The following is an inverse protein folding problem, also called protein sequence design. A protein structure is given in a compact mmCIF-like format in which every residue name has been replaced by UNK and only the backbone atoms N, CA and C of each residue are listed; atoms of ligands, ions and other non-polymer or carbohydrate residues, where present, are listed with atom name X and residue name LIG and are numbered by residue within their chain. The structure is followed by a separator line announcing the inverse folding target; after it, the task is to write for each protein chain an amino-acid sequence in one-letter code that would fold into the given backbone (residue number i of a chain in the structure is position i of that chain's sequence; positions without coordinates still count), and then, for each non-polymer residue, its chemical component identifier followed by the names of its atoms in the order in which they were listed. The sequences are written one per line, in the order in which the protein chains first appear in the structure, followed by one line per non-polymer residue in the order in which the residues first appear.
data_IF_566563821784
#
_entry.id   IF_566563821784
#
_cell.length_a   1.000
_cell.length_b   1.000
_cell.length_c   1.000
_cell.angle_alpha   90.00
_cell.angle_beta   90.00
_cell.angle_gamma   90.00
#
_symmetry.space_group_name_H-M   'P 1'
#
loop_
_entity.id
_entity.type
_entity.pdbx_description
1 polymer ?
#
# COMPACT_ATOMS: atom_id res chain seq x y z
N UNK A 1 -36.59 49.22 -10.55
CA UNK A 1 -35.42 49.32 -10.62
C UNK A 1 -35.21 48.38 -9.17
N UNK A 2 -35.91 47.48 -8.37
CA UNK A 2 -35.65 46.33 -7.60
C UNK A 2 -35.86 44.93 -7.55
N UNK A 3 -35.51 44.36 -8.68
CA UNK A 3 -35.80 42.78 -8.62
C UNK A 3 -34.60 42.49 -9.09
N UNK A 4 -33.49 43.00 -9.14
CA UNK A 4 -32.02 42.39 -10.03
C UNK A 4 -31.21 42.52 -8.67
N UNK A 5 -31.32 43.18 -7.52
CA UNK A 5 -30.57 43.17 -5.98
C UNK A 5 -30.67 42.00 -5.42
N UNK A 6 -31.96 41.97 -5.43
CA UNK A 6 -32.45 40.85 -4.56
C UNK A 6 -31.65 39.62 -5.01
N UNK A 7 -31.74 39.33 -6.29
CA UNK A 7 -31.46 37.88 -6.62
C UNK A 7 -29.67 37.66 -6.93
N UNK A 8 -28.94 38.56 -7.02
CA UNK A 8 -27.65 38.84 -6.21
C UNK A 8 -26.99 38.23 -5.00
N UNK A 9 -27.60 38.63 -4.30
CA UNK A 9 -27.58 38.05 -2.93
C UNK A 9 -27.94 36.80 -2.36
N UNK A 10 -28.51 36.19 -3.13
CA UNK A 10 -29.35 35.05 -3.37
C UNK A 10 -28.63 33.69 -3.55
N UNK A 11 -27.63 34.46 -5.08
CA UNK A 11 -26.45 33.70 -5.90
C UNK A 11 -25.37 33.35 -4.52
N UNK A 12 -25.03 34.41 -4.23
CA UNK A 12 -23.58 34.54 -2.91
C UNK A 12 -24.68 33.77 -1.67
N UNK A 13 -25.87 33.51 -1.17
CA UNK A 13 -25.76 32.50 -0.62
C UNK A 13 -26.00 31.00 -0.55
N UNK A 14 -26.34 30.92 -1.85
CA UNK A 14 -25.89 29.35 -2.42
C UNK A 14 -24.81 29.01 -2.93
N UNK A 15 -23.82 29.79 -3.02
CA UNK A 15 -22.70 29.42 -2.76
C UNK A 15 -22.05 29.06 -0.88
N UNK A 16 -23.06 28.33 -0.11
CA UNK A 16 -22.91 27.71 0.85
C UNK A 16 -21.61 27.19 0.83
N UNK A 17 -20.10 27.80 1.06
CA UNK A 17 -18.95 26.78 1.78
C UNK A 17 -19.21 25.64 2.15
N UNK A 18 -19.48 24.26 1.22
CA UNK A 18 -19.55 23.21 1.86
C UNK A 18 -18.37 23.08 2.73
N UNK A 19 -18.97 22.62 4.05
CA UNK A 19 -18.35 22.92 5.39
C UNK A 19 -16.93 21.44 4.82
N UNK A 20 -15.78 22.44 5.29
CA UNK A 20 -14.52 20.99 5.26
C UNK A 20 -14.86 19.92 5.70
N UNK A 21 -14.56 18.46 5.38
CA UNK A 21 -14.93 17.18 5.66
C UNK A 21 -13.99 17.09 6.83
N UNK A 22 -15.21 16.65 7.98
CA UNK A 22 -14.80 15.96 9.55
C UNK A 22 -13.96 14.73 9.42
N UNK A 23 -12.92 14.52 10.08
CA UNK A 23 -12.28 12.85 9.95
C UNK A 23 -11.86 12.56 11.80
N UNK A 24 -12.32 11.76 12.00
CA UNK A 24 -11.89 11.34 13.24
C UNK A 24 -10.43 11.48 13.43
N UNK A 25 -9.55 11.59 14.14
CA UNK A 25 -7.82 11.60 13.84
C UNK A 25 -7.43 10.69 15.03
N UNK A 26 -6.06 9.83 15.15
CA UNK A 26 -5.71 9.29 15.63
C UNK A 26 -4.28 8.16 15.39
N UNK A 27 -3.20 8.20 16.15
CA UNK A 27 -2.00 7.30 15.29
C UNK A 27 -2.33 6.53 16.88
N UNK A 28 -2.01 5.14 16.88
CA UNK A 28 -1.11 4.40 18.11
C UNK A 28 -2.39 3.56 18.58
N UNK A 29 -2.73 3.28 19.61
CA UNK A 29 -3.49 2.29 20.53
C UNK A 29 -4.95 2.77 20.13
N UNK A 30 -5.19 4.03 19.42
CA UNK A 30 -6.49 5.06 19.71
C UNK A 30 -7.59 4.83 20.74
N UNK A 31 -6.95 4.53 21.34
CA UNK A 31 -8.33 4.86 23.30
C UNK A 31 -8.99 5.73 23.31
N UNK A 32 -8.68 7.17 22.71
CA UNK A 32 -9.06 8.31 22.25
C UNK A 32 -8.91 9.04 20.93
N UNK A 33 -9.97 9.47 20.20
CA UNK A 33 -9.64 9.88 18.88
C UNK A 33 -10.44 11.76 19.10
N UNK A 34 -10.52 12.41 18.03
CA UNK A 34 -10.48 14.00 17.75
C UNK A 34 -11.24 14.07 16.70
N UNK A 35 -12.01 14.68 16.49
CA UNK A 35 -12.59 14.95 15.05
C UNK A 35 -11.96 16.30 14.74
N UNK A 36 -11.31 16.05 13.43
CA UNK A 36 -10.73 17.27 12.88
C UNK A 36 -11.41 17.36 11.92
N UNK A 37 -10.50 18.48 11.19
CA UNK A 37 -11.18 19.17 9.68
C UNK A 37 -10.01 18.63 8.30
N UNK A 38 -11.03 18.12 7.42
CA UNK A 38 -9.76 17.93 6.36
C UNK A 38 -9.25 19.64 5.75
N UNK A 39 -8.15 19.73 5.74
CA UNK A 39 -8.18 20.65 5.03
C UNK A 39 -8.17 20.54 3.25
N UNK A 40 -7.64 19.65 3.18
CA UNK A 40 -8.00 19.64 1.54
C UNK A 40 -8.63 18.19 0.90
N UNK A 41 -8.28 17.18 1.61
CA UNK A 41 -8.73 15.56 2.02
C UNK A 41 -10.32 15.74 1.47
N UNK A 42 -10.60 14.78 0.90
CA UNK A 42 -11.95 14.62 0.93
C UNK A 42 -12.52 13.03 1.44
N UNK A 43 -11.86 12.68 1.86
CA UNK A 43 -12.37 10.90 2.07
C UNK A 43 -11.42 11.05 3.95
N UNK A 44 -11.80 10.19 4.81
CA UNK A 44 -11.84 9.83 6.00
C UNK A 44 -11.04 8.35 5.56
N UNK A 45 -9.79 8.06 6.81
CA UNK A 45 -9.70 6.66 6.51
C UNK A 45 -9.70 6.08 8.04
N UNK A 46 -9.88 5.01 8.23
CA UNK A 46 -9.12 4.21 9.74
C UNK A 46 -9.18 2.95 9.09
N UNK A 47 -7.13 2.13 9.63
CA UNK A 47 -6.62 1.89 9.74
C UNK A 47 -6.25 0.72 10.39
N UNK A 48 -6.21 -0.54 11.23
CA UNK A 48 -5.48 -1.32 11.84
C UNK A 48 -4.51 -1.92 10.88
N UNK A 49 -3.44 -2.07 11.45
CA UNK A 49 -1.84 -2.52 10.35
C UNK A 49 -1.39 -3.76 12.01
N UNK A 50 -1.10 -4.60 11.60
CA UNK A 50 -0.45 -5.93 12.36
C UNK A 50 0.67 -6.04 11.62
N UNK A 51 2.19 -6.01 12.45
CA UNK A 51 3.44 -6.52 11.85
C UNK A 51 4.46 -7.17 12.71
N UNK A 52 4.91 -8.02 11.78
CA UNK A 52 5.46 -9.00 12.56
C UNK A 52 6.89 -9.29 11.83
N UNK A 53 7.95 -9.44 13.04
CA UNK A 53 9.03 -9.73 12.78
C UNK A 53 9.62 -10.72 13.80
N UNK A 54 10.81 -11.60 13.51
CA UNK A 54 11.08 -12.95 13.88
C UNK A 54 11.36 -12.55 15.51
N UNK A 55 10.32 -13.16 16.87
CA UNK A 55 9.56 -13.40 18.14
C UNK A 55 9.62 -11.84 18.18
N UNK A 56 8.69 -10.86 17.77
CA UNK A 56 7.87 -9.90 18.39
C UNK A 56 7.03 -9.44 17.29
N UNK A 57 5.71 -8.86 17.59
CA UNK A 57 4.85 -8.53 16.93
C UNK A 57 3.95 -7.29 17.52
N UNK A 58 3.64 -5.87 16.29
CA UNK A 58 3.16 -4.88 17.51
C UNK A 58 1.90 -4.39 15.98
N UNK A 59 0.76 -3.86 16.94
CA UNK A 59 -0.02 -3.25 16.15
C UNK A 59 -0.31 -1.94 16.35
N UNK A 60 -0.76 -1.52 15.39
CA UNK A 60 -0.80 0.04 15.23
C UNK A 60 -2.22 0.20 14.59
N UNK A 61 -2.85 1.24 14.98
CA UNK A 61 -4.22 1.83 14.75
C UNK A 61 -3.62 3.55 13.95
N UNK A 62 -4.66 3.36 13.01
CA UNK A 62 -4.60 4.59 12.41
C UNK A 62 -6.30 5.64 12.34
N UNK A 63 -6.54 6.77 12.37
CA UNK A 63 -7.79 7.28 11.57
C UNK A 63 -6.97 8.64 11.57
N UNK A 64 -7.54 8.99 10.49
CA UNK A 64 -6.99 10.52 9.19
C UNK A 64 -7.93 10.65 8.71
N UNK A 65 -7.49 12.08 7.73
CA UNK A 65 -8.18 12.45 6.71
C UNK A 65 -7.38 11.74 5.14
N UNK A 66 -7.77 11.62 4.43
CA UNK A 66 -7.08 11.14 3.41
C UNK A 66 -7.37 11.55 1.43
N UNK A 67 -6.18 11.62 0.93
CA UNK A 67 -6.16 12.26 -0.30
C UNK A 67 -7.14 10.85 -1.01
N UNK A 68 -7.70 11.21 -2.11
CA UNK A 68 -8.12 10.29 -2.86
C UNK A 68 -6.55 9.56 -3.58
N UNK A 69 -5.64 9.47 -3.54
CA UNK A 69 -4.71 9.28 -4.54
C UNK A 69 -4.33 7.35 -2.82
N UNK A 70 -5.29 7.72 -1.65
CA UNK A 70 -4.89 7.00 -0.78
C UNK A 70 -6.51 6.26 -0.74
N UNK A 71 -7.20 6.72 -0.70
CA UNK A 71 -8.30 6.11 -0.85
C UNK A 71 -9.21 6.58 -1.96
N UNK A 72 -9.25 5.69 -2.91
CA UNK A 72 -9.73 6.29 -4.06
C UNK A 72 -11.36 5.92 -4.35
N UNK A 73 -11.44 5.17 -3.68
CA UNK A 73 -12.91 4.66 -3.43
C UNK A 73 -13.22 4.51 -2.25
N UNK A 74 -14.46 4.40 -1.68
CA UNK A 74 -15.20 4.22 -0.57
C UNK A 74 -15.01 2.87 -0.32
N UNK A 75 -15.01 2.49 0.82
CA UNK A 75 -15.49 0.31 1.23
C UNK A 75 -14.55 0.30 1.81
N UNK A 76 -14.25 -1.02 2.46
CA UNK A 76 -12.61 -1.47 3.18
C UNK A 76 -12.20 -2.58 2.20
N UNK A 77 -10.79 -1.85 2.39
CA UNK A 77 -9.92 -2.72 1.81
C UNK A 77 -8.59 -3.57 2.53
N UNK A 78 -8.03 -4.82 1.99
CA UNK A 78 -7.31 -5.38 2.76
C UNK A 78 -5.78 -5.16 2.19
N UNK A 79 -4.25 -5.37 2.98
CA UNK A 79 -3.33 -5.25 2.68
C UNK A 79 -2.50 -6.54 3.03
N UNK A 80 -1.52 -7.24 2.47
CA UNK A 80 -0.72 -8.11 2.91
C UNK A 80 0.92 -8.23 2.21
N UNK A 81 1.57 -8.22 3.21
CA UNK A 81 3.00 -8.38 2.68
C UNK A 81 3.78 -9.24 3.14
N UNK A 82 3.99 -10.43 3.10
CA UNK A 82 5.49 -11.04 3.58
C UNK A 82 6.95 -11.20 3.22
N UNK A 83 7.92 -11.36 3.90
CA UNK A 83 9.28 -11.54 3.51
C UNK A 83 9.75 -12.38 4.38
N UNK A 84 11.00 -12.95 4.30
CA UNK A 84 12.34 -13.61 4.67
C UNK A 84 12.10 -13.57 6.74
N UNK A 85 11.96 -12.05 6.92
CA UNK A 85 11.74 -11.94 8.18
C UNK A 85 10.63 -11.50 8.60
N UNK A 86 10.14 -10.62 8.03
CA UNK A 86 9.03 -9.56 8.45
C UNK A 86 7.54 -10.05 7.50
N UNK A 87 6.66 -9.99 7.91
CA UNK A 87 5.23 -9.53 7.69
C UNK A 87 4.45 -8.85 8.41
N UNK A 88 3.57 -8.20 7.32
CA UNK A 88 2.53 -7.28 7.46
C UNK A 88 0.91 -7.16 7.50
N UNK A 89 -0.01 -7.12 7.77
CA UNK A 89 -0.94 -7.08 7.18
C UNK A 89 -1.88 -5.95 7.80
N UNK A 90 -3.08 -5.05 7.27
CA UNK A 90 -4.10 -3.94 7.00
C UNK A 90 -5.05 -4.65 6.83
N UNK A 91 -6.45 -4.40 7.64
CA UNK A 91 -7.46 -4.22 7.36
C UNK A 91 -7.79 -2.41 7.13
N UNK A 92 -8.07 -1.61 6.21
CA UNK A 92 -8.42 -0.40 5.84
C UNK A 92 -10.12 0.20 5.74
N UNK A 93 -10.20 0.80 5.60
CA UNK A 93 -11.80 0.97 5.30
C UNK A 93 -11.46 3.19 4.88
N UNK A 94 -12.21 3.18 4.24
CA UNK A 94 -11.90 4.55 3.66
C UNK A 94 -13.71 5.11 3.53
N UNK A 95 -14.27 6.19 3.83
CA UNK A 95 -15.38 6.67 3.55
C UNK A 95 -15.56 8.49 3.24
N UNK A 96 -16.44 8.63 3.14
CA UNK A 96 -16.49 10.11 2.49
C UNK A 96 -17.60 11.14 3.03
N UNK A 97 -18.02 11.16 4.43
CA UNK A 97 -18.76 11.86 4.96
C UNK A 97 -18.74 12.22 6.38
N UNK A 98 -18.67 13.25 7.31
CA UNK A 98 -18.46 13.53 8.62
C UNK A 98 -18.29 12.61 9.62
N UNK A 99 -17.02 12.55 9.86
CA UNK A 99 -16.68 11.37 10.99
C UNK A 99 -16.85 9.78 11.18
N UNK A 100 -16.73 9.94 9.62
CA UNK A 100 -17.40 8.26 9.28
C UNK A 100 -16.83 6.93 9.72
N UNK A 101 -15.06 7.11 9.92
CA UNK A 101 -14.09 6.78 9.82
C UNK A 101 -13.93 5.94 11.77
N UNK A 102 -15.02 6.19 12.64
CA UNK A 102 -15.34 5.71 13.77
C UNK A 102 -15.44 4.22 13.98
N UNK A 103 -14.82 3.33 13.06
CA UNK A 103 -15.32 2.14 13.35
C UNK A 103 -13.56 1.61 13.38
N UNK A 104 -13.70 0.56 14.96
CA UNK A 104 -12.20 0.05 15.42
C UNK A 104 -12.30 -1.52 14.69
N UNK A 105 -11.34 -0.95 13.50
CA UNK A 105 -10.69 -2.55 12.98
C UNK A 105 -9.97 -3.29 13.40
N UNK A 106 -10.16 -4.71 13.09
CA UNK A 106 -9.48 -5.48 13.86
C UNK A 106 -8.00 -5.88 12.52
N UNK A 107 -6.95 -6.30 13.27
CA UNK A 107 -5.83 -6.82 11.69
C UNK A 107 -6.45 -8.14 11.67
N UNK A 108 -6.23 -8.30 9.91
CA UNK A 108 -7.02 -9.57 9.76
C UNK A 108 -5.94 -10.83 10.53
N UNK A 109 -6.48 -12.13 10.63
CA UNK A 109 -5.90 -13.11 11.38
C UNK A 109 -4.96 -13.68 10.70
N UNK A 110 -3.80 -14.25 11.51
CA UNK A 110 -2.79 -15.33 10.38
C UNK A 110 -3.27 -15.97 9.50
N UNK A 111 -3.36 -16.12 8.23
CA UNK A 111 -3.97 -16.65 7.17
C UNK A 111 -3.17 -17.89 6.58
N UNK A 112 -4.00 -18.87 6.67
CA UNK A 112 -3.40 -20.15 5.60
C UNK A 112 -2.36 -20.26 4.72
N UNK A 113 -1.88 -20.89 4.29
CA UNK A 113 -0.74 -21.24 3.10
C UNK A 113 -1.37 -21.18 2.04
N UNK A 114 -1.44 -20.14 0.99
CA UNK A 114 -1.77 -19.73 -0.37
C UNK A 114 -0.75 -20.93 -1.18
N UNK A 115 -1.30 -21.81 -2.61
CA UNK A 115 -0.57 -22.14 -3.50
C UNK A 115 1.11 -21.27 -4.26
N UNK A 116 1.08 -20.09 -3.96
CA UNK A 116 2.09 -18.96 -4.39
C UNK A 116 3.09 -19.27 -3.97
N UNK A 117 4.08 -19.61 -4.54
CA UNK A 117 5.75 -19.36 -3.75
C UNK A 117 6.64 -18.35 -4.34
N UNK A 118 7.43 -17.27 -3.90
CA UNK A 118 7.76 -16.15 -4.54
C UNK A 118 9.60 -16.07 -3.76
N UNK A 119 10.28 -15.57 -4.55
CA UNK A 119 11.60 -15.33 -4.12
C UNK A 119 11.43 -14.46 -2.65
N UNK A 120 12.35 -14.21 -2.03
CA UNK A 120 12.32 -13.45 -0.54
C UNK A 120 13.46 -12.44 0.08
N UNK A 121 13.63 -12.00 0.20
CA UNK A 121 14.75 -11.22 0.84
C UNK A 121 14.13 -9.72 1.67
N UNK A 122 14.53 -9.31 2.85
CA UNK A 122 14.77 -8.44 3.40
C UNK A 122 16.12 -7.71 3.83
N UNK A 123 16.18 -6.49 4.58
CA UNK A 123 16.94 -5.96 5.49
C UNK A 123 18.03 -6.78 6.55
N UNK A 124 16.95 -7.84 7.10
CA UNK A 124 17.76 -8.84 8.27
C UNK A 124 18.05 -9.96 7.30
N UNK A 125 17.61 -10.24 6.37
CA UNK A 125 17.87 -11.41 5.58
C UNK A 125 17.79 -11.12 3.94
N UNK A 126 19.38 -10.68 3.77
CA UNK A 126 19.97 -10.09 2.32
C UNK A 126 20.17 -11.60 1.15
N UNK A 127 19.90 -12.53 1.11
CA UNK A 127 19.58 -13.61 0.32
C UNK A 127 18.27 -13.57 0.17
N UNK A 128 18.49 -13.12 -1.27
CA UNK A 128 17.43 -12.96 -2.03
C UNK A 128 16.68 -14.71 -3.39
N UNK A 129 17.58 -15.65 -2.68
CA UNK A 129 17.56 -16.86 -3.37
C UNK A 129 16.73 -17.42 -2.45
N UNK A 130 16.16 -16.91 -1.45
CA UNK A 130 14.91 -17.82 -0.44
C UNK A 130 14.18 -17.83 -1.08
N UNK A 131 12.98 -19.10 -0.98
CA UNK A 131 11.81 -19.14 -1.22
C UNK A 131 10.87 -19.38 0.11
N UNK A 132 10.10 -18.36 -0.31
CA UNK A 132 8.74 -18.31 0.90
C UNK A 132 7.26 -18.95 0.39
N UNK A 133 6.53 -19.71 0.91
CA UNK A 133 5.32 -19.90 0.63
C UNK A 133 4.17 -18.81 1.01
N UNK A 134 3.65 -17.59 0.19
CA UNK A 134 3.02 -17.10 0.21
C UNK A 134 1.46 -17.55 1.52
N UNK A 135 1.36 -16.62 1.88
CA UNK A 135 -0.47 -17.03 2.86
C UNK A 135 -1.52 -16.03 2.21
N UNK A 136 -2.88 -16.61 2.22
CA UNK A 136 -3.57 -16.26 1.96
C UNK A 136 -3.86 -14.92 1.93
N UNK A 137 -4.32 -14.11 1.12
CA UNK A 137 -4.65 -12.48 0.85
C UNK A 137 -3.09 -12.11 -0.04
N UNK A 138 -2.40 -12.99 -0.22
CA UNK A 138 -1.04 -12.54 -0.78
C UNK A 138 -0.94 -13.67 -2.18
N UNK A 139 -1.77 -12.86 -3.31
CA UNK A 139 -1.46 -13.58 -4.50
C UNK A 139 -0.57 -12.72 -5.38
N UNK A 140 0.37 -11.98 -5.08
CA UNK A 140 0.96 -11.49 -5.77
C UNK A 140 2.65 -11.73 -5.57
N UNK A 141 3.79 -12.10 -6.22
CA UNK A 141 5.12 -11.78 -5.37
C UNK A 141 5.49 -10.53 -6.49
N UNK A 142 6.22 -9.94 -5.22
CA UNK A 142 6.70 -8.19 -5.51
C UNK A 142 8.33 -8.21 -5.41
N UNK A 143 8.79 -7.23 -6.11
CA UNK A 143 10.52 -6.55 -5.61
C UNK A 143 10.19 -5.15 -5.86
N UNK A 144 11.12 -4.99 -4.83
CA UNK A 144 11.04 -2.93 -4.26
C UNK A 144 12.37 -2.55 -3.87
N UNK A 145 12.62 -1.47 -3.95
CA UNK A 145 14.07 -1.14 -3.80
C UNK A 145 13.53 -0.66 -2.43
N UNK A 146 13.77 -0.66 -0.85
CA UNK A 146 13.50 -0.06 0.43
C UNK A 146 14.24 0.57 1.61
N UNK A 147 14.23 2.04 1.39
CA UNK A 147 15.44 2.60 1.70
C UNK A 147 14.61 2.92 3.49
N UNK A 148 15.41 2.83 4.06
CA UNK A 148 15.60 3.52 6.16
C UNK A 148 16.48 3.97 6.51
N UNK A 149 17.71 3.63 6.50
CA UNK A 149 19.37 4.25 6.07
C UNK A 149 19.95 4.18 5.28
N UNK A 150 19.88 2.74 4.17
CA UNK A 150 20.49 2.60 3.20
C UNK A 150 19.05 1.51 2.60
N UNK A 151 19.49 1.72 1.28
CA UNK A 151 18.37 0.92 0.33
C UNK A 151 18.62 -0.65 -0.16
N UNK A 152 17.81 -0.78 0.38
CA UNK A 152 18.16 -2.68 0.59
C UNK A 152 16.93 -3.06 -1.07
N UNK A 153 17.67 -3.88 -1.31
CA UNK A 153 16.70 -4.31 -2.72
C UNK A 153 15.83 -6.03 -1.58
N UNK A 154 14.36 -5.90 -1.79
CA UNK A 154 13.24 -6.37 -1.14
C UNK A 154 12.41 -7.21 -2.03
N UNK A 155 12.45 -8.75 -1.36
CA UNK A 155 11.35 -9.33 -2.18
C UNK A 155 10.20 -9.91 -1.45
N UNK A 156 9.13 -10.38 -1.80
CA UNK A 156 8.19 -11.48 -1.01
C UNK A 156 7.19 -11.68 -1.79
N UNK A 157 6.27 -12.12 -0.71
CA UNK A 157 4.73 -12.20 -1.06
C UNK A 157 3.56 -10.81 -0.75
N UNK A 158 2.66 -10.46 -1.65
CA UNK A 158 2.26 -9.24 -1.49
C UNK A 158 0.70 -9.09 -1.82
N UNK A 159 -0.34 -8.45 -1.53
CA UNK A 159 -1.42 -8.59 -1.98
C UNK A 159 -1.51 -8.06 -3.18
N UNK A 160 -2.63 -8.19 -4.18
CA UNK A 160 -2.69 -7.31 -5.40
C UNK A 160 -2.92 -5.99 -5.27
N UNK A 161 -4.05 -5.41 -3.83
CA UNK A 161 -4.61 -4.02 -3.35
C UNK A 161 -3.07 -3.51 -3.22
N UNK A 162 -1.95 -4.07 -2.21
CA UNK A 162 -0.69 -3.38 -2.41
C UNK A 162 0.24 -2.84 -3.53
N UNK A 163 -0.24 -4.18 -4.42
CA UNK A 163 1.08 -3.56 -5.81
C UNK A 163 0.12 -1.95 -6.54
N UNK A 164 -1.27 -2.47 -6.50
CA UNK A 164 -2.02 -1.37 -7.17
C UNK A 164 -1.93 0.11 -6.59
N UNK A 165 -1.63 -0.11 -4.95
CA UNK A 165 -1.45 1.20 -4.62
C UNK A 165 -0.16 1.39 -4.53
N UNK A 166 0.86 1.33 -4.38
CA UNK A 166 2.62 1.23 -4.76
C UNK A 166 2.70 1.62 -5.78
N UNK A 167 1.93 1.27 -6.87
CA UNK A 167 2.06 1.40 -8.43
C UNK A 167 2.14 3.31 -8.61
N UNK A 168 1.00 3.66 -7.77
CA UNK A 168 0.67 5.07 -7.96
C UNK A 168 1.45 6.03 -7.18
N UNK A 169 2.14 6.77 -8.00
CA UNK A 169 3.41 7.56 -7.23
C UNK A 169 2.37 8.89 -6.38
N UNK A 170 1.98 8.80 -6.45
CA UNK A 170 0.53 9.41 -5.31
C UNK A 170 0.34 8.84 -3.86
N UNK A 171 0.64 7.60 -3.91
CA UNK A 171 0.12 6.59 -2.54
C UNK A 171 1.30 6.06 -2.02
N UNK A 172 2.67 6.38 -2.66
CA UNK A 172 4.10 5.70 -2.01
C UNK A 172 4.12 7.07 -0.49
N UNK A 173 3.75 7.91 -0.64
CA UNK A 173 3.62 9.04 0.82
C UNK A 173 2.89 8.03 2.15
N UNK A 174 2.63 7.17 2.06
CA UNK A 174 1.81 6.20 3.05
C UNK A 174 3.24 5.59 3.44
N UNK A 175 3.66 4.65 2.58
CA UNK A 175 5.39 4.10 2.97
C UNK A 175 6.36 4.64 2.16
N UNK A 176 7.17 5.65 3.04
CA UNK A 176 7.92 6.02 2.32
C UNK A 176 9.57 5.41 2.46
N UNK A 177 10.21 5.51 1.50
CA UNK A 177 11.10 4.77 1.30
C UNK A 177 11.12 3.78 0.65
N UNK A 178 9.46 3.67 -0.17
CA UNK A 178 9.61 2.49 -1.40
C UNK A 178 10.16 2.80 -2.67
N UNK A 179 11.08 2.34 -3.73
CA UNK A 179 11.13 3.12 -5.08
C UNK A 179 10.89 1.66 -5.96
N UNK A 180 10.32 1.34 -7.27
CA UNK A 180 10.92 0.37 -8.30
C UNK A 180 10.60 -0.64 -8.07
N UNK A 181 8.59 -0.89 -7.47
CA UNK A 181 8.07 -1.62 -7.07
C UNK A 181 7.59 -2.59 -8.47
N UNK A 182 7.92 -3.64 -8.53
CA UNK A 182 6.96 -4.28 -9.56
C UNK A 182 6.15 -5.50 -8.76
N UNK A 183 5.41 -6.05 -9.50
CA UNK A 183 4.46 -7.50 -9.29
C UNK A 183 4.13 -7.64 -10.52
N UNK A 184 3.80 -9.73 -9.97
CA UNK A 184 3.78 -10.47 -10.80
C UNK A 184 2.92 -11.81 -9.99
N UNK A 185 2.14 -12.72 -10.84
CA UNK A 185 1.10 -13.62 -10.17
C UNK A 185 1.26 -14.60 -10.27
N UNK A 186 2.84 -15.37 -11.02
CA UNK A 186 3.44 -16.24 -10.83
C UNK A 186 4.36 -17.05 -9.90
N UNK A 187 4.52 -18.27 -10.04
CA UNK A 187 5.56 -19.19 -8.91
C UNK A 187 6.56 -18.41 -9.31
N UNK A 188 7.44 -17.69 -8.49
CA UNK A 188 9.25 -17.75 -8.44
C UNK A 188 9.29 -16.52 -9.26
N UNK A 189 7.93 -15.50 -9.86
CA UNK A 189 7.91 -14.63 -10.91
C UNK A 189 9.16 -13.38 -10.78
N UNK A 190 9.41 -12.97 -9.45
CA UNK A 190 10.30 -12.04 -8.65
C UNK A 190 11.22 -12.46 -8.56
N UNK A 191 12.15 -12.95 -9.86
CA UNK A 191 13.59 -13.43 -10.17
C UNK A 191 14.23 -12.63 -10.29
N UNK A 192 15.55 -12.02 -10.00
CA UNK A 192 16.01 -11.45 -10.87
C UNK A 192 16.39 -11.69 -12.01
N UNK A 193 16.28 -10.58 -13.21
CA UNK A 193 16.17 -10.54 -14.38
C UNK A 193 17.73 -11.50 -14.50
N UNK A 194 17.98 -12.87 -14.78
CA UNK A 194 19.56 -12.78 -15.54
C UNK A 194 19.71 -12.40 -17.15
N UNK A 195 20.31 -11.15 -17.43
CA UNK A 195 20.83 -10.88 -18.11
C UNK A 195 21.48 -12.50 -18.94
N UNK A 196 19.88 -12.73 -19.95
CA UNK A 196 20.91 -14.02 -20.63
C UNK A 196 21.08 -13.31 -22.01
N UNK A 197 20.91 -12.09 -22.68
CA UNK A 197 22.30 -11.49 -23.16
C UNK A 197 23.16 -11.89 -23.72
N UNK A 198 24.53 -12.28 -22.91
CA UNK A 198 25.37 -12.83 -23.45
C UNK A 198 25.37 -14.70 -23.93
N UNK A 199 24.44 -15.58 -23.62
CA UNK A 199 24.38 -16.90 -24.33
C UNK A 199 23.81 -16.40 -25.60
N UNK A 200 23.04 -15.87 -25.96
CA UNK A 200 22.26 -16.12 -27.55
C UNK A 200 23.27 -14.82 -28.24
N UNK A 201 24.50 -14.19 -27.68
CA UNK A 201 25.71 -13.55 -28.63
C UNK A 201 26.90 -14.57 -27.96
N UNK A 202 27.34 -15.22 -27.20
CA UNK A 202 27.60 -16.29 -27.90
C UNK A 202 27.57 -17.83 -28.73
N UNK A 203 26.38 -18.21 -28.64
CA UNK A 203 25.99 -19.09 -29.77
C UNK A 203 25.95 -18.01 -31.31
N UNK A 204 25.76 -16.94 -31.53
CA UNK A 204 25.52 -16.33 -32.48
C UNK A 204 27.34 -16.37 -33.04
N UNK A 205 28.32 -15.89 -31.85
CA UNK A 205 29.77 -15.70 -32.43
C UNK A 205 30.36 -17.45 -33.14
N UNK A 206 29.50 -18.50 -32.04
CA UNK A 206 30.03 -19.69 -32.34
C UNK A 206 29.53 -20.37 -33.91
N UNK A 207 28.57 -19.72 -34.43
CA UNK A 207 28.09 -19.91 -35.81
C UNK A 207 28.69 -19.34 -36.62
N UNK A 208 29.75 -18.06 -36.28
CA UNK A 208 29.57 -16.95 -37.23
C UNK A 208 31.24 -17.72 -37.34
N UNK A 209 31.73 -18.52 -36.35
CA UNK A 209 33.15 -18.97 -36.34
C UNK A 209 33.32 -20.56 -37.22
N UNK A 210 32.28 -21.04 -37.50
CA UNK A 210 31.98 -22.42 -37.89
C UNK A 210 31.45 -22.30 -39.32
N UNK A 211 32.06 -20.99 -40.34
CA UNK A 211 31.19 -20.50 -41.79
C UNK A 211 32.57 -20.17 -41.89
#
# INVERSE_FOLDING_TARGET
MMKLTLSLTLIWMLFSTAGALQCESCQGQCSTTISTACPSETMCVTAAIQASTPGNSFTQFYKTCAPTSVCPATGSQTFAVNTSSLSAFASVQCCNTNNCNTATLTPPPALSTSKLQCYSCDYLSTNCSNKIQCTEGEDRCFRANVTIESTFLTMGCASRNLCVATSNPASLTLVKGISNITCCDSNLCNAAQTTTTTLYLLLGLLVFSLY
#
